data_IF_323890135648
#
_entry.id   IF_323890135648
#
_cell.length_a   1.000
_cell.length_b   1.000
_cell.length_c   1.000
_cell.angle_alpha   90.00
_cell.angle_beta   90.00
_cell.angle_gamma   90.00
#
_symmetry.space_group_name_H-M   'P 1'
#
loop_
_entity.id
_entity.type
_entity.pdbx_description
1 polymer ?
#
# COMPACT_ATOMS: atom_id res chain seq x y z
N UNK A 1 18.21 12.83 24.96
CA UNK A 1 18.33 11.57 24.10
C UNK A 1 17.15 10.39 23.61
N UNK A 2 16.67 10.78 24.26
CA UNK A 2 15.10 10.06 24.08
C UNK A 2 14.52 10.97 22.66
N UNK A 3 14.34 12.01 22.98
CA UNK A 3 13.80 12.74 21.41
C UNK A 3 14.68 13.06 20.16
N UNK A 4 15.69 12.14 20.10
CA UNK A 4 16.70 12.19 18.77
C UNK A 4 16.14 10.95 18.17
N UNK A 5 15.21 9.73 18.63
CA UNK A 5 14.49 9.08 17.90
C UNK A 5 13.36 9.62 17.25
N UNK A 6 12.48 10.50 18.42
CA UNK A 6 11.34 10.74 17.63
C UNK A 6 11.21 11.25 15.78
N UNK A 7 11.96 11.82 15.74
CA UNK A 7 12.25 12.57 14.25
C UNK A 7 12.37 11.84 13.46
N UNK A 8 13.48 10.20 13.27
CA UNK A 8 13.14 9.32 12.05
C UNK A 8 11.69 8.49 12.68
N UNK A 9 11.07 8.27 13.71
CA UNK A 9 10.09 7.55 13.71
C UNK A 9 9.04 7.87 12.94
N UNK A 10 8.91 9.76 13.12
CA UNK A 10 8.03 10.28 12.20
C UNK A 10 7.86 9.84 10.58
N UNK A 11 8.96 9.51 10.43
CA UNK A 11 9.78 9.45 8.89
C UNK A 11 9.29 8.05 8.57
N UNK A 12 8.95 7.04 9.57
CA UNK A 12 8.99 5.87 8.95
C UNK A 12 7.10 5.88 8.42
N UNK A 13 6.42 6.78 9.25
CA UNK A 13 5.12 6.39 8.96
C UNK A 13 4.70 7.06 7.49
N UNK A 14 5.07 7.68 6.70
CA UNK A 14 5.64 8.09 5.13
C UNK A 14 5.18 7.25 4.30
N UNK A 15 5.76 5.93 4.97
CA UNK A 15 6.29 5.01 3.80
C UNK A 15 5.25 3.80 3.42
N UNK A 16 4.41 3.78 4.34
CA UNK A 16 3.30 3.03 4.68
C UNK A 16 2.54 2.62 3.49
N UNK A 17 2.60 1.60 2.40
CA UNK A 17 1.81 1.77 1.43
C UNK A 17 1.16 0.47 2.18
N UNK A 18 -0.13 0.25 1.38
CA UNK A 18 -1.22 -0.71 1.69
C UNK A 18 -0.30 -2.17 0.98
N UNK A 19 -0.58 -3.58 1.92
CA UNK A 19 -0.21 -4.54 1.57
C UNK A 19 -0.61 -5.31 1.29
N UNK A 20 -0.70 -5.87 -0.10
CA UNK A 20 -1.79 -7.25 -0.65
C UNK A 20 -1.54 -8.08 0.13
N UNK A 21 -2.33 -9.01 0.08
CA UNK A 21 -2.50 -10.35 0.92
C UNK A 21 -1.20 -11.27 0.47
N UNK A 22 -0.53 -11.93 1.46
CA UNK A 22 0.21 -12.88 1.49
C UNK A 22 0.46 -14.12 0.46
N UNK A 23 -1.09 -14.58 -0.38
CA UNK A 23 -1.24 -15.62 -1.18
C UNK A 23 -1.08 -14.56 -2.24
N UNK A 24 -1.39 -13.42 -2.76
CA UNK A 24 -1.15 -12.41 -4.34
C UNK A 24 0.48 -12.31 -4.35
N UNK A 25 1.02 -12.98 -5.06
CA UNK A 25 2.25 -13.21 -5.41
C UNK A 25 2.75 -11.52 -6.02
N UNK A 26 3.67 -11.00 -5.53
CA UNK A 26 3.76 -9.54 -5.52
C UNK A 26 4.82 -9.33 -7.07
N UNK A 27 5.45 -10.52 -7.57
CA UNK A 27 6.49 -10.35 -8.54
C UNK A 27 5.97 -10.15 -9.87
N UNK A 28 6.05 -9.36 -10.70
CA UNK A 28 5.48 -9.08 -11.96
C UNK A 28 3.64 -9.22 -11.92
N UNK A 29 3.55 -8.66 -10.39
CA UNK A 29 2.50 -8.14 -10.22
C UNK A 29 1.99 -6.21 -10.91
N UNK A 30 0.90 -6.91 -11.78
CA UNK A 30 0.24 -5.77 -12.45
C UNK A 30 -0.58 -4.85 -11.72
N UNK A 31 -1.50 -5.18 -10.79
CA UNK A 31 -2.50 -4.60 -10.22
C UNK A 31 -3.11 -5.64 -9.28
N UNK A 32 -3.99 -4.92 -8.29
CA UNK A 32 -4.42 -5.68 -7.23
C UNK A 32 -6.14 -5.19 -6.92
N UNK A 33 -7.02 -5.74 -7.24
CA UNK A 33 -8.43 -5.09 -6.95
C UNK A 33 -9.35 -6.45 -6.13
N UNK A 34 -8.96 -5.96 -4.84
CA UNK A 34 -10.07 -6.60 -3.73
C UNK A 34 -11.29 -6.73 -3.63
N UNK A 35 -12.04 -7.58 -3.07
CA UNK A 35 -13.84 -7.29 -3.43
C UNK A 35 -13.74 -6.82 -2.00
N UNK A 36 -13.38 -5.61 -1.85
CA UNK A 36 -13.67 -4.21 -0.56
C UNK A 36 -14.50 -3.14 -0.84
N UNK A 37 -15.25 -3.37 -2.13
CA UNK A 37 -16.03 -2.40 -2.77
C UNK A 37 -16.11 -1.05 -3.70
N UNK A 38 -14.32 -1.11 -4.00
CA UNK A 38 -14.02 0.13 -4.63
C UNK A 38 -13.39 -0.62 -5.99
N UNK A 39 -13.05 0.28 -6.79
CA UNK A 39 -11.93 -0.42 -7.76
C UNK A 39 -10.59 0.25 -7.86
N UNK A 40 -9.97 0.30 -6.74
CA UNK A 40 -8.68 0.85 -6.44
C UNK A 40 -7.64 -0.15 -6.51
N UNK A 41 -6.59 0.44 -6.83
CA UNK A 41 -5.38 -0.64 -7.16
C UNK A 41 -4.54 -0.55 -5.71
N UNK A 42 -4.83 -2.10 -5.45
CA UNK A 42 -4.07 -2.01 -3.46
C UNK A 42 -2.75 -2.34 -3.70
N UNK A 43 -2.59 -2.61 -5.04
CA UNK A 43 -0.61 -3.06 -5.61
C UNK A 43 0.17 -2.33 -5.58
N UNK A 44 0.16 -1.11 -5.16
CA UNK A 44 0.48 -0.02 -5.82
C UNK A 44 1.06 0.45 -6.93
N UNK A 45 0.57 -0.33 -7.89
CA UNK A 45 0.87 0.16 -9.20
C UNK A 45 0.36 1.13 -10.52
N UNK A 46 -1.10 1.96 -9.20
CA UNK A 46 -1.89 2.90 -9.42
C UNK A 46 -2.67 2.89 -10.23
N UNK A 47 -3.28 1.52 -11.14
CA UNK A 47 -3.87 1.25 -12.00
C UNK A 47 -5.04 1.18 -11.38
N UNK A 48 -5.68 2.45 -10.84
CA UNK A 48 -7.14 2.57 -10.22
C UNK A 48 -8.04 2.19 -11.30
N UNK A 49 -9.32 1.67 -11.33
CA UNK A 49 -10.58 1.53 -11.74
C UNK A 49 -11.53 2.57 -11.49
N UNK A 50 -12.79 2.61 -12.50
CA UNK A 50 -13.92 3.35 -12.40
C UNK A 50 -15.54 2.23 -12.06
N UNK A 51 -15.81 3.01 -10.87
CA UNK A 51 -17.28 2.04 -10.08
C UNK A 51 -17.97 3.07 -10.86
N UNK A 52 -19.29 2.11 -11.92
CA UNK A 52 -20.33 2.33 -12.42
C UNK A 52 -21.67 2.25 -11.94
#
# INVERSE_FOLDING_TARGET
MKKLLLLPLLFISFISFSQVPNYVPTDSLVGWWGFNGNANDESGNGNDGTVN
#
